data_IF_706347851038
#
_entry.id   IF_706347851038
#
_cell.length_a   1.000
_cell.length_b   1.000
_cell.length_c   1.000
_cell.angle_alpha   90.00
_cell.angle_beta   90.00
_cell.angle_gamma   90.00
#
_symmetry.space_group_name_H-M   'P 1'
#
loop_
_entity.id
_entity.type
_entity.pdbx_description
1 polymer ?
#
# COMPACT_ATOMS: atom_id res chain seq x y z
N UNK A 1 13.94 15.58 16.06
CA UNK A 1 12.44 16.63 16.95
C UNK A 1 12.81 17.98 16.45
N UNK A 2 14.16 18.40 16.23
CA UNK A 2 14.43 20.01 15.44
C UNK A 2 13.35 20.06 14.44
N UNK A 3 13.30 19.65 13.63
CA UNK A 3 13.07 20.13 12.34
C UNK A 3 11.17 19.84 12.41
N UNK A 4 10.57 19.05 13.30
CA UNK A 4 8.94 19.17 13.63
C UNK A 4 8.69 20.84 14.31
N UNK A 5 9.88 20.89 15.70
CA UNK A 5 9.27 22.14 16.27
C UNK A 5 9.72 23.48 15.63
N UNK A 6 11.09 23.31 15.07
CA UNK A 6 11.96 24.44 14.25
C UNK A 6 11.95 24.52 12.49
N UNK A 7 10.83 25.39 12.09
CA UNK A 7 10.79 25.32 10.82
C UNK A 7 11.94 25.87 10.12
N UNK A 8 12.66 24.62 9.18
CA UNK A 8 14.02 24.90 8.76
C UNK A 8 13.27 24.66 7.02
N UNK A 9 12.41 24.17 7.18
CA UNK A 9 11.99 23.97 5.65
C UNK A 9 11.67 24.69 4.72
N UNK A 10 11.75 24.92 2.90
CA UNK A 10 11.49 25.89 2.20
C UNK A 10 9.35 25.84 2.75
N UNK A 11 8.85 24.84 2.16
CA UNK A 11 7.50 24.97 3.20
C UNK A 11 7.27 23.77 3.92
N UNK A 12 5.75 23.17 3.97
CA UNK A 12 5.62 22.03 4.84
C UNK A 12 6.24 20.73 4.22
N UNK A 13 6.41 19.92 5.22
CA UNK A 13 6.90 18.54 5.06
C UNK A 13 5.47 17.85 5.20
N UNK A 14 5.16 16.72 5.10
CA UNK A 14 4.29 15.00 6.33
C UNK A 14 4.84 14.37 5.85
N UNK A 15 4.63 13.37 7.08
CA UNK A 15 5.00 11.93 6.84
C UNK A 15 3.82 10.91 7.02
N UNK A 16 3.28 9.97 6.79
CA UNK A 16 1.97 9.16 7.23
C UNK A 16 2.26 7.67 6.87
N UNK A 17 2.34 6.88 7.56
CA UNK A 17 2.18 5.09 7.78
C UNK A 17 0.98 4.72 7.72
N UNK A 18 0.72 4.16 6.25
CA UNK A 18 0.12 3.01 6.23
C UNK A 18 0.41 1.55 6.44
N UNK A 19 0.02 0.81 7.00
CA UNK A 19 0.51 -1.04 7.36
C UNK A 19 -0.17 -2.33 6.11
N UNK A 20 -0.61 -1.49 4.65
CA UNK A 20 -1.02 -2.29 3.89
C UNK A 20 -1.38 -0.89 2.52
N UNK A 21 -1.58 -1.81 1.40
CA UNK A 21 -1.96 -0.81 0.73
C UNK A 21 -3.94 -0.63 0.53
N UNK A 22 -4.40 -0.87 1.44
CA UNK A 22 -5.94 -0.13 1.99
C UNK A 22 -5.61 1.15 1.81
N UNK A 23 -4.31 1.64 2.77
CA UNK A 23 -4.13 2.94 2.71
C UNK A 23 -5.13 3.67 3.77
N UNK A 24 -5.63 3.29 5.12
CA UNK A 24 -6.33 3.51 6.10
C UNK A 24 -5.87 4.74 6.55
N UNK A 25 -4.89 5.49 6.51
CA UNK A 25 -4.53 6.96 6.82
C UNK A 25 -4.19 7.67 5.86
N UNK A 26 -4.80 7.02 4.67
CA UNK A 26 -5.23 7.46 3.04
C UNK A 26 -3.51 8.61 3.13
N UNK A 27 -2.13 7.92 3.44
CA UNK A 27 -1.30 8.22 3.02
C UNK A 27 -0.52 9.03 1.83
N UNK A 28 -0.58 7.76 0.72
CA UNK A 28 -0.81 8.26 -0.55
C UNK A 28 -1.37 9.61 -1.00
N UNK A 29 -2.40 9.98 -0.43
CA UNK A 29 -3.01 11.26 -1.05
C UNK A 29 -2.68 12.48 0.64
N UNK A 30 -2.31 12.43 1.25
CA UNK A 30 -2.14 13.62 2.74
C UNK A 30 -0.28 13.16 3.21
N UNK A 31 0.18 12.85 2.38
CA UNK A 31 1.38 13.31 3.28
C UNK A 31 2.79 13.57 1.72
N UNK A 32 3.69 14.35 2.05
CA UNK A 32 4.69 14.57 1.00
C UNK A 32 5.49 13.24 1.24
N UNK A 33 5.86 12.87 1.76
CA UNK A 33 5.89 11.36 1.69
C UNK A 33 5.52 10.08 2.57
N UNK A 34 4.83 9.16 1.90
CA UNK A 34 3.85 7.94 2.21
C UNK A 34 4.32 6.83 2.18
N UNK A 35 4.73 5.60 3.40
CA UNK A 35 5.28 4.91 4.17
C UNK A 35 4.05 3.52 3.53
N UNK A 36 3.73 2.71 2.80
CA UNK A 36 2.85 1.92 1.99
C UNK A 36 3.58 0.24 2.48
N UNK A 37 2.96 0.12 3.90
CA UNK A 37 3.84 -1.50 3.54
C UNK A 37 3.48 -3.01 3.13
N UNK A 38 4.08 -3.43 2.75
CA UNK A 38 3.91 -4.57 1.46
C UNK A 38 4.72 -5.53 2.18
N UNK A 39 4.55 -6.62 1.16
CA UNK A 39 5.41 -7.78 1.46
C UNK A 39 5.92 -8.24 -0.04
N UNK A 40 7.10 -9.21 -0.38
CA UNK A 40 7.78 -9.46 -1.30
C UNK A 40 7.59 -11.12 -1.86
N UNK A 41 7.69 -11.67 -0.52
CA UNK A 41 7.19 -13.18 -0.92
C UNK A 41 6.22 -13.38 -1.28
N UNK A 42 5.51 -14.94 -1.28
CA UNK A 42 4.26 -15.52 -1.80
C UNK A 42 3.51 -14.99 -0.48
N UNK A 43 1.77 -15.02 -1.22
CA UNK A 43 0.58 -15.12 -0.39
C UNK A 43 0.76 -16.67 0.27
N UNK A 44 0.36 -16.80 1.54
CA UNK A 44 -0.03 -17.55 2.41
C UNK A 44 -1.38 -17.81 2.16
N UNK A 45 -1.90 -19.56 1.71
CA UNK A 45 -2.77 -19.81 1.06
C UNK A 45 -3.21 -21.13 2.49
N UNK A 46 -4.20 -21.23 3.13
CA UNK A 46 -4.83 -22.03 3.88
C UNK A 46 -5.87 -22.56 3.08
N UNK A 47 -5.63 -23.57 2.39
CA UNK A 47 -6.28 -24.36 1.26
C UNK A 47 -7.75 -24.82 2.02
N UNK A 48 -7.61 -25.48 3.66
CA UNK A 48 -8.93 -25.72 3.90
C UNK A 48 -10.29 -24.32 4.53
N UNK A 49 -9.51 -23.38 4.79
CA UNK A 49 -10.26 -22.23 4.85
C UNK A 49 -10.88 -21.71 3.75
N UNK A 50 -10.03 -21.95 2.42
CA UNK A 50 -10.22 -21.30 1.04
C UNK A 50 -12.09 -22.06 1.16
N UNK A 51 -11.82 -23.85 1.11
CA UNK A 51 -13.18 -24.33 0.87
C UNK A 51 -14.15 -24.41 1.87
N UNK A 52 -14.03 -24.13 3.10
CA UNK A 52 -15.21 -23.31 3.90
C UNK A 52 -15.87 -22.10 3.37
N UNK A 53 -15.20 -21.07 2.70
CA UNK A 53 -15.41 -19.78 2.10
C UNK A 53 -16.39 -20.51 1.19
N UNK A 54 -16.16 -21.37 -0.14
CA UNK A 54 -16.85 -21.87 -0.76
C UNK A 54 -18.19 -22.78 -1.15
N UNK A 55 -17.76 -23.56 0.79
CA UNK A 55 -18.72 -24.20 1.13
C UNK A 55 -20.14 -23.07 2.14
N UNK A 56 -19.64 -22.02 2.08
CA UNK A 56 -20.59 -21.59 2.41
C UNK A 56 -20.65 -21.52 3.99
N UNK A 57 -19.50 -22.05 4.84
CA UNK A 57 -20.05 -22.36 6.49
C UNK A 57 -19.85 -20.34 6.81
N UNK A 58 -20.69 -20.25 7.70
CA UNK A 58 -20.84 -19.70 8.55
C UNK A 58 -19.94 -18.52 9.24
N UNK A 59 -18.98 -19.16 9.42
CA UNK A 59 -17.89 -18.50 10.00
C UNK A 59 -16.94 -18.07 9.37
N UNK A 60 -16.89 -18.36 7.76
CA UNK A 60 -16.39 -17.99 6.84
C UNK A 60 -16.96 -17.02 6.09
N UNK A 61 -17.97 -15.85 6.04
CA UNK A 61 -18.08 -14.65 5.91
C UNK A 61 -17.31 -14.00 4.66
N UNK A 62 -17.37 -13.88 3.23
CA UNK A 62 -16.67 -13.31 2.38
C UNK A 62 -16.70 -11.50 2.73
N UNK A 63 -15.54 -10.98 2.93
CA UNK A 63 -15.02 -9.97 3.65
C UNK A 63 -15.05 -9.86 4.80
N UNK A 64 -15.00 -10.73 5.76
CA UNK A 64 -15.48 -10.83 6.70
C UNK A 64 -16.69 -10.00 7.54
N UNK A 65 -17.97 -10.45 6.72
CA UNK A 65 -19.51 -10.22 6.74
C UNK A 65 -19.49 -8.81 6.31
N UNK A 66 -18.96 -7.65 5.97
CA UNK A 66 -18.71 -6.43 5.40
C UNK A 66 -20.43 -5.92 4.77
N UNK A 67 -20.63 -7.10 4.12
CA UNK A 67 -21.74 -7.01 2.57
C UNK A 67 -23.14 -7.48 3.52
N UNK A 68 -23.26 -8.34 5.14
CA UNK A 68 -23.89 -9.01 5.81
C UNK A 68 -25.08 -7.96 5.12
N UNK A 69 -25.60 -6.69 4.85
CA UNK A 69 -26.54 -5.63 5.29
C UNK A 69 -27.49 -5.78 4.13
N UNK A 70 -27.06 -6.99 2.83
CA UNK A 70 -28.11 -7.11 1.34
C UNK A 70 -27.45 -8.40 1.65
N UNK A 71 -28.81 -8.98 0.82
CA UNK A 71 -28.51 -10.54 0.25
C UNK A 71 -27.85 -9.93 -1.22
N UNK A 72 -26.62 -10.75 -1.39
CA UNK A 72 -25.94 -10.69 -2.87
C UNK A 72 -25.70 -12.35 -3.27
N UNK A 73 -26.76 -13.04 -3.05
CA UNK A 73 -26.54 -14.24 -3.63
C UNK A 73 -25.15 -14.94 -2.27
N UNK A 74 -25.23 -16.52 -2.66
CA UNK A 74 -23.93 -17.18 -2.10
C UNK A 74 -22.78 -16.76 -3.17
N UNK A 75 -21.66 -16.76 -2.09
CA UNK A 75 -19.68 -16.58 -2.23
C UNK A 75 -20.04 -17.42 -3.40
N UNK A 76 -19.39 -16.87 -4.52
CA UNK A 76 -18.17 -17.19 -5.76
C UNK A 76 -17.13 -17.11 -5.94
N UNK A 77 -16.04 -17.81 -5.73
CA UNK A 77 -14.87 -17.16 -5.31
C UNK A 77 -14.70 -17.13 -6.85
N UNK A 78 -15.31 -17.27 -8.20
CA UNK A 78 -14.70 -17.40 -9.63
C UNK A 78 -15.20 -15.51 -9.65
N UNK A 79 -16.28 -15.11 -9.23
CA UNK A 79 -16.91 -14.13 -9.63
C UNK A 79 -16.50 -12.72 -8.72
N UNK A 80 -16.05 -13.19 -7.85
CA UNK A 80 -15.52 -12.16 -6.16
C UNK A 80 -14.12 -12.40 -6.13
N UNK A 81 -13.08 -12.99 -6.82
CA UNK A 81 -12.01 -13.46 -5.86
C UNK A 81 -10.92 -12.79 -7.27
N UNK A 82 -11.32 -14.46 -8.26
CA UNK A 82 -10.38 -14.56 -9.47
C UNK A 82 -10.91 -13.79 -10.31
N UNK A 83 -12.29 -13.55 -10.94
CA UNK A 83 -12.21 -12.42 -11.96
C UNK A 83 -12.01 -10.54 -11.45
N UNK A 84 -11.76 -10.80 -10.27
CA UNK A 84 -11.57 -9.57 -9.79
C UNK A 84 -10.00 -9.22 -9.81
N UNK A 85 -9.68 -10.14 -9.44
CA UNK A 85 -7.91 -10.37 -9.61
C UNK A 85 -7.42 -9.37 -10.75
N UNK A 86 -7.10 -7.68 -10.44
CA UNK A 86 -6.53 -6.94 -11.43
C UNK A 86 -5.21 -7.48 -12.81
N UNK A 87 -4.76 -8.54 -11.61
CA UNK A 87 -4.04 -8.90 -12.81
C UNK A 87 -4.00 -10.90 -13.63
N UNK A 88 -5.31 -10.79 -13.08
CA UNK A 88 -5.65 -12.57 -13.35
C UNK A 88 -5.17 -13.39 -12.88
N UNK A 89 -3.83 -12.81 -12.11
CA UNK A 89 -2.64 -14.03 -11.79
C UNK A 89 -3.44 -15.02 -10.47
N UNK A 90 -4.65 -15.30 -9.99
CA UNK A 90 -5.40 -16.30 -9.43
C UNK A 90 -5.97 -17.30 -10.32
N UNK A 91 -5.88 -18.74 -10.06
CA UNK A 91 -6.88 -19.69 -10.53
C UNK A 91 -7.81 -20.85 -9.59
N UNK A 92 -8.72 -20.66 -9.76
CA UNK A 92 -9.68 -21.52 -8.73
C UNK A 92 -9.79 -23.09 -9.38
N UNK A 93 -9.49 -24.15 -9.19
CA UNK A 93 -9.64 -25.57 -10.33
C UNK A 93 -10.68 -26.37 -9.87
N UNK A 94 -12.01 -25.88 -8.57
CA UNK A 94 -12.77 -26.62 -8.49
C UNK A 94 -12.31 -27.03 -6.71
N UNK A 95 -10.83 -26.92 -6.32
CA UNK A 95 -10.56 -27.60 -5.52
C UNK A 95 -9.52 -27.10 -4.34
N UNK A 96 -8.95 -25.98 -5.26
CA UNK A 96 -7.62 -25.85 -4.64
C UNK A 96 -7.62 -24.25 -5.56
N UNK A 97 -7.00 -23.48 -4.82
CA UNK A 97 -6.73 -22.04 -5.18
C UNK A 97 -5.57 -21.51 -5.54
N UNK A 98 -4.73 -21.18 -6.75
CA UNK A 98 -3.68 -20.73 -6.96
C UNK A 98 -3.47 -19.41 -7.27
N UNK A 99 -2.11 -19.01 -6.90
CA UNK A 99 -1.81 -17.38 -6.91
C UNK A 99 -0.40 -18.02 -7.70
N UNK A 100 0.06 -17.21 -8.86
CA UNK A 100 0.85 -16.43 -9.80
C UNK A 100 1.56 -15.09 -8.74
N UNK A 101 1.95 -15.35 -7.28
CA UNK A 101 2.99 -14.03 -6.87
C UNK A 101 3.46 -12.89 -7.75
N UNK A 102 4.63 -13.68 -8.92
CA UNK A 102 4.91 -13.40 -9.60
C UNK A 102 4.97 -11.97 -10.18
N UNK A 103 3.29 -12.64 -11.01
CA UNK A 103 2.70 -11.33 -11.40
C UNK A 103 1.93 -11.04 -10.33
N UNK A 104 1.41 -10.81 -9.29
CA UNK A 104 0.69 -10.01 -8.24
C UNK A 104 1.20 -9.00 -7.69
N UNK A 105 0.21 -7.84 -8.04
CA UNK A 105 0.84 -6.83 -7.72
C UNK A 105 0.46 -6.08 -6.32
N UNK A 106 -0.26 -6.79 -4.86
CA UNK A 106 -0.31 -7.34 -3.88
C UNK A 106 -1.68 -5.90 -3.64
N UNK A 107 -2.69 -5.83 -4.20
CA UNK A 107 -3.67 -5.12 -4.16
C UNK A 107 -4.21 -4.98 -2.90
N UNK A 108 -4.43 -6.17 -2.32
CA UNK A 108 -5.11 -6.85 -1.17
C UNK A 108 -6.37 -7.56 -1.62
N UNK A 109 -6.85 -6.94 -2.76
CA UNK A 109 -8.37 -7.79 -2.87
C UNK A 109 -8.95 -9.13 -2.44
N UNK A 110 -8.00 -10.04 -2.65
CA UNK A 110 -8.22 -11.50 -2.09
C UNK A 110 -8.02 -11.39 -0.81
N UNK A 111 -7.26 -11.42 -0.20
CA UNK A 111 -6.77 -11.26 1.20
C UNK A 111 -7.92 -10.59 2.12
N UNK A 112 -8.46 -9.45 1.33
CA UNK A 112 -10.07 -8.58 2.29
C UNK A 112 -11.24 -9.51 1.87
N UNK A 113 -11.08 -10.03 1.13
CA UNK A 113 -12.56 -10.84 0.50
C UNK A 113 -12.40 -12.09 1.50
N UNK A 114 -11.05 -12.93 1.54
CA UNK A 114 -11.08 -14.06 2.56
C UNK A 114 -9.87 -14.07 3.02
N UNK A 115 -10.28 -13.12 4.41
CA UNK A 115 -8.79 -12.70 5.30
C UNK A 115 -8.94 -13.99 6.33
N UNK A 116 -9.31 -15.06 6.07
CA UNK A 116 -9.16 -16.10 7.54
C UNK A 116 -8.53 -17.10 6.35
N UNK A 117 -8.54 -17.19 4.99
CA UNK A 117 -8.11 -18.38 4.61
C UNK A 117 -6.38 -17.77 3.23
N UNK A 118 -6.76 -16.71 2.94
CA UNK A 118 -5.42 -15.74 2.11
C UNK A 118 -4.59 -14.87 3.48
N UNK A 119 -3.40 -14.69 3.33
CA UNK A 119 -2.72 -13.53 4.74
C UNK A 119 -1.14 -13.21 3.51
N UNK A 120 -0.82 -11.70 3.95
CA UNK A 120 -0.16 -11.48 3.61
C UNK A 120 1.56 -12.67 3.48
N UNK A 121 2.72 -12.38 2.81
CA UNK A 121 3.94 -12.87 2.59
C UNK A 121 4.53 -12.80 4.44
N UNK A 122 5.62 -13.73 4.51
CA UNK A 122 6.64 -13.10 5.61
C UNK A 122 7.50 -12.20 5.37
N UNK A 123 8.16 -12.09 4.47
CA UNK A 123 9.31 -11.21 3.98
C UNK A 123 8.69 -9.31 3.68
N UNK A 124 8.29 -8.57 5.04
CA UNK A 124 7.92 -7.54 4.73
C UNK A 124 8.45 -6.50 4.96
N UNK A 125 8.01 -5.29 4.25
CA UNK A 125 8.76 -4.07 4.37
C UNK A 125 7.86 -3.14 3.87
N UNK A 126 7.79 -2.05 3.12
CA UNK A 126 7.23 -0.63 2.31
C UNK A 126 8.11 -0.57 1.23
N UNK A 127 6.87 0.46 0.36
CA UNK A 127 7.30 1.27 -0.36
C UNK A 127 7.00 2.34 -0.19
N UNK A 128 7.72 3.43 -0.63
CA UNK A 128 7.82 4.94 -0.60
C UNK A 128 7.15 5.60 -1.34
N UNK A 129 6.39 6.60 -1.39
CA UNK A 129 6.01 7.21 -2.63
C UNK A 129 5.96 8.84 -1.95
N UNK A 130 6.04 9.52 -2.85
CA UNK A 130 6.65 11.03 -2.59
C UNK A 130 5.66 12.15 -3.12
N UNK A 131 5.60 13.27 -2.83
CA UNK A 131 4.94 14.62 -3.95
C UNK A 131 3.19 14.75 -3.89
N UNK A 132 2.70 13.72 -2.85
CA UNK A 132 1.22 13.95 -2.69
C UNK A 132 0.76 15.53 -1.98
N UNK A 133 0.14 16.10 -2.42
CA UNK A 133 -0.27 17.57 -2.26
C UNK A 133 -2.03 17.64 -2.63
N UNK A 134 -2.61 18.74 -2.01
CA UNK A 134 -3.58 19.35 -2.25
C UNK A 134 -3.37 20.26 -3.56
N UNK A 135 -4.43 20.87 -4.45
CA UNK A 135 -4.39 21.34 -5.40
C UNK A 135 -3.47 22.98 -5.78
N UNK A 136 -3.34 23.53 -4.19
CA UNK A 136 -2.45 25.23 -4.42
C UNK A 136 -0.98 24.52 -4.67
N UNK A 137 -0.22 25.38 -4.99
CA UNK A 137 -0.09 25.83 -6.35
C UNK A 137 -0.47 25.10 -7.64
N UNK A 138 0.17 24.37 -8.15
CA UNK A 138 0.09 23.21 -9.36
C UNK A 138 -0.69 22.50 -9.80
N UNK A 139 -2.00 21.99 -9.23
CA UNK A 139 -2.74 20.98 -9.11
C UNK A 139 -2.60 19.94 -7.96
N UNK A 140 -3.58 19.57 -7.84
CA UNK A 140 -3.55 17.92 -6.75
C UNK A 140 -2.51 17.25 -7.04
N UNK A 141 -1.84 15.83 -6.21
CA UNK A 141 -1.05 15.26 -6.49
C UNK A 141 -1.23 14.18 -5.96
N UNK A 142 -1.23 12.82 -5.94
CA UNK A 142 -1.11 11.70 -5.43
C UNK A 142 0.39 11.23 -4.80
N UNK A 143 0.82 10.22 -4.06
CA UNK A 143 2.45 10.08 -4.14
C UNK A 143 2.55 9.14 -5.52
N UNK A 144 3.71 9.80 -5.99
CA UNK A 144 4.34 8.59 -7.09
C UNK A 144 5.22 7.91 -5.93
N UNK A 145 5.27 6.63 -6.69
CA UNK A 145 6.69 5.29 -6.44
C UNK A 145 8.05 6.01 -6.10
N UNK A 146 8.55 6.05 -5.32
CA UNK A 146 10.03 6.55 -5.10
C UNK A 146 10.93 5.08 -5.15
N UNK A 147 10.57 4.50 -4.36
CA UNK A 147 11.18 3.04 -3.90
C UNK A 147 10.19 2.01 -3.62
N UNK A 148 10.29 1.15 -4.63
CA UNK A 148 9.45 0.19 -4.63
C UNK A 148 9.25 -0.75 -3.39
N UNK A 149 10.42 -1.12 -2.67
CA UNK A 149 10.60 -1.87 -1.47
C UNK A 149 11.95 -1.68 -0.65
N UNK A 150 11.48 -1.24 0.84
CA UNK A 150 12.35 -1.20 1.78
C UNK A 150 12.45 -1.70 3.20
N UNK A 151 13.16 -2.49 3.92
CA UNK A 151 13.10 -3.58 4.57
C UNK A 151 12.52 -2.29 5.85
N UNK A 152 12.23 -2.75 6.54
CA UNK A 152 11.14 -2.00 7.71
C UNK A 152 12.03 -2.78 9.32
N UNK A 153 13.24 -2.53 9.30
CA UNK A 153 14.47 -2.82 10.32
C UNK A 153 14.01 -1.72 12.12
N UNK A 154 13.12 -2.40 12.76
CA UNK A 154 13.26 -1.48 13.98
C UNK A 154 15.47 -1.45 15.10
N UNK A 155 15.80 -2.60 14.22
CA UNK A 155 16.73 -2.98 15.18
C UNK A 155 18.31 -2.07 14.54
N UNK A 156 18.23 -1.52 13.71
CA UNK A 156 19.13 -0.54 13.21
C UNK A 156 18.42 1.18 12.83
N UNK A 157 17.53 0.91 13.83
CA UNK A 157 16.81 2.23 14.29
C UNK A 157 16.39 2.92 12.19
N UNK A 158 15.69 2.07 11.88
CA UNK A 158 15.58 2.30 10.52
C UNK A 158 15.85 3.19 9.52
N UNK A 159 17.55 2.96 9.24
CA UNK A 159 18.13 3.52 8.62
C UNK A 159 18.19 3.60 7.51
N UNK A 160 17.62 2.49 6.55
CA UNK A 160 18.01 2.53 5.21
C UNK A 160 16.86 3.53 4.50
N UNK A 161 15.40 3.44 5.61
CA UNK A 161 14.30 4.54 5.34
C UNK A 161 14.38 5.99 6.07
N UNK A 162 15.67 6.68 6.88
CA UNK A 162 16.02 7.22 7.16
C UNK A 162 17.02 8.36 6.32
N UNK A 163 17.59 7.53 5.25
CA UNK A 163 18.79 7.68 4.57
C UNK A 163 17.70 8.17 3.45
N UNK A 164 16.63 7.38 3.02
CA UNK A 164 15.91 8.19 1.72
C UNK A 164 15.36 9.81 2.19
N UNK A 165 15.17 9.59 3.47
CA UNK A 165 14.12 10.56 4.12
C UNK A 165 15.30 12.13 3.98
N UNK A 166 15.98 12.03 4.54
CA UNK A 166 17.36 12.79 4.21
C UNK A 166 18.03 13.17 3.00
N UNK A 167 18.31 12.25 2.58
CA UNK A 167 18.44 12.89 0.72
C UNK A 167 17.55 13.61 0.29
N UNK A 168 16.35 13.22 0.44
CA UNK A 168 15.26 14.09 -0.28
C UNK A 168 15.08 15.08 0.51
N UNK A 169 15.19 15.94 1.65
CA UNK A 169 15.61 16.50 2.86
C UNK A 169 16.76 18.04 1.89
N UNK A 170 17.50 17.05 1.76
CA UNK A 170 19.17 17.94 1.57
C UNK A 170 18.93 18.57 -0.08
N UNK A 171 17.96 17.39 -1.15
CA UNK A 171 18.00 18.08 -1.96
C UNK A 171 16.91 19.23 -2.10
N UNK A 172 15.74 18.90 -1.17
CA UNK A 172 14.66 19.69 -1.90
C UNK A 172 14.80 20.88 -0.91
N UNK A 173 15.48 21.40 0.42
CA UNK A 173 16.08 22.68 1.13
C UNK A 173 16.66 23.10 0.25
N UNK A 174 17.70 23.15 -0.33
CA UNK A 174 18.21 23.27 -1.62
C UNK A 174 17.84 24.21 -2.67
N UNK A 175 17.21 23.25 -3.49
CA UNK A 175 16.64 23.27 -5.06
C UNK A 175 15.20 24.14 -4.74
N UNK A 176 14.39 23.78 -3.63
CA UNK A 176 13.17 24.20 -3.79
C UNK A 176 12.92 26.08 -3.46
N UNK A 177 12.35 26.23 -4.32
CA UNK A 177 11.42 28.04 -4.41
C UNK A 177 11.03 27.83 -2.87
N UNK A 178 10.87 29.40 -2.37
CA UNK A 178 9.68 29.71 -1.56
C UNK A 178 8.35 29.12 -1.80
N UNK A 179 7.78 28.32 -0.62
CA UNK A 179 6.21 27.61 -0.49
C UNK A 179 6.52 26.64 -1.35
N UNK A 180 7.43 26.64 -1.94
CA UNK A 180 6.89 24.90 -3.39
C UNK A 180 7.55 23.75 -2.70
N UNK A 181 6.12 22.74 -2.47
CA UNK A 181 6.08 21.43 -1.40
C UNK A 181 6.94 20.98 -2.76
N UNK A 182 7.52 19.28 -1.96
CA UNK A 182 7.99 18.39 -2.57
C UNK A 182 7.67 17.68 -3.85
N UNK A 183 6.58 17.47 -4.21
CA UNK A 183 5.43 17.35 -5.82
C UNK A 183 5.68 18.32 -6.82
N UNK A 184 5.80 19.88 -6.65
CA UNK A 184 6.24 21.11 -7.34
C UNK A 184 7.56 20.70 -7.61
N UNK A 185 8.73 20.21 -6.73
CA UNK A 185 9.82 20.53 -7.09
C UNK A 185 10.42 19.57 -8.47
N UNK A 186 9.63 18.23 -7.79
CA UNK A 186 9.56 17.11 -8.36
C UNK A 186 8.93 17.36 -9.98
N UNK A 187 8.37 18.00 -10.00
CA UNK A 187 7.35 18.46 -11.44
C UNK A 187 8.32 19.41 -12.31
N UNK A 188 9.38 20.23 -11.67
CA UNK A 188 9.51 20.97 -12.07
C UNK A 188 11.20 20.73 -12.82
N UNK A 189 11.42 20.17 -12.03
CA UNK A 189 13.47 19.63 -11.76
C UNK A 189 13.16 17.98 -13.05
N UNK A 190 11.99 17.26 -12.65
CA UNK A 190 11.71 15.74 -13.14
C UNK A 190 12.19 14.92 -11.73
N UNK A 191 11.71 13.64 -12.83
CA UNK A 191 12.09 12.30 -11.73
C UNK A 191 13.41 12.01 -11.28
N UNK A 192 13.78 11.94 -12.69
CA UNK A 192 15.06 11.32 -12.96
C UNK A 192 16.80 12.13 -12.03
#
# INVERSE_FOLDING_TARGET
QDELHRPAFPYKFKFKFDGCPNCCVASIARSDMSFIGTWKDRIRIDQDAVNKYVEKDPAYPANAGAHKGRDWGPFDIEKEVTDLCPTHCMKWDGKKLHIDDANCTRCMHCINVMPRALKIGKETGCSILVGAKAPILDGAQMGSLLVPFVPVNPDNDYEEITEVIENIWDWWMEEAKNRERLGELIKRQGFQ
#
